data_IF_661951646603
#
_entry.id   IF_661951646603
#
_cell.length_a   1.000
_cell.length_b   1.000
_cell.length_c   1.000
_cell.angle_alpha   90.00
_cell.angle_beta   90.00
_cell.angle_gamma   90.00
#
_symmetry.space_group_name_H-M   'P 1'
#
loop_
_entity.id
_entity.type
_entity.pdbx_description
1 polymer ?
#
# COMPACT_ATOMS: atom_id res chain seq x y z
N UNK A 1 -86.17 47.02 -25.01
CA UNK A 1 -85.50 46.32 -26.18
C UNK A 1 -84.81 45.39 -25.61
N UNK A 2 -85.16 44.19 -25.43
CA UNK A 2 -84.69 42.50 -25.42
C UNK A 2 -83.97 42.16 -26.44
N UNK A 3 -82.46 42.43 -27.09
CA UNK A 3 -81.37 42.05 -26.90
C UNK A 3 -81.28 40.89 -26.86
N UNK A 4 -81.58 39.45 -27.80
CA UNK A 4 -81.68 38.29 -27.50
C UNK A 4 -79.94 37.89 -27.11
N UNK A 5 -80.26 38.19 -25.98
CA UNK A 5 -78.46 37.69 -25.18
C UNK A 5 -78.28 35.91 -25.30
N UNK A 6 -78.46 35.54 -26.32
CA UNK A 6 -78.11 34.28 -27.27
C UNK A 6 -77.11 34.11 -28.33
N UNK A 7 -76.74 35.83 -28.72
CA UNK A 7 -75.71 35.73 -29.65
C UNK A 7 -74.21 35.00 -29.57
N UNK A 8 -74.17 34.56 -28.21
CA UNK A 8 -72.43 34.09 -27.93
C UNK A 8 -72.49 32.36 -28.81
N UNK A 9 -73.46 31.80 -28.73
CA UNK A 9 -73.70 30.56 -29.07
C UNK A 9 -73.09 31.00 -31.33
N UNK A 10 -73.46 32.04 -31.50
CA UNK A 10 -73.60 32.09 -33.14
C UNK A 10 -71.95 32.65 -33.41
N UNK A 11 -71.15 33.12 -32.15
CA UNK A 11 -70.03 33.64 -32.66
C UNK A 11 -69.13 31.91 -32.38
N UNK A 12 -69.28 31.13 -32.41
CA UNK A 12 -68.55 29.52 -31.66
C UNK A 12 -67.67 30.05 -30.60
N UNK A 13 -67.73 31.02 -29.54
CA UNK A 13 -67.12 31.91 -28.79
C UNK A 13 -67.12 30.03 -27.82
N UNK A 14 -65.70 29.45 -27.17
CA UNK A 14 -65.49 28.04 -26.56
C UNK A 14 -66.37 28.98 -25.58
N UNK A 15 -67.39 28.10 -24.50
CA UNK A 15 -68.00 28.38 -22.95
C UNK A 15 -66.92 28.51 -22.12
N UNK A 16 -67.01 29.18 -20.89
CA UNK A 16 -65.96 29.57 -19.93
C UNK A 16 -65.37 28.37 -19.51
N UNK A 17 -66.42 27.26 -19.43
CA UNK A 17 -65.80 25.45 -18.72
C UNK A 17 -64.97 24.82 -20.00
N UNK A 18 -65.71 25.19 -20.94
CA UNK A 18 -64.52 24.86 -22.44
C UNK A 18 -62.79 25.13 -22.14
N UNK A 19 -62.48 26.47 -21.84
CA UNK A 19 -61.72 27.17 -22.11
C UNK A 19 -60.96 27.06 -20.52
N UNK A 20 -61.36 26.33 -19.81
CA UNK A 20 -60.86 25.71 -18.58
C UNK A 20 -60.29 24.21 -18.88
N UNK A 21 -60.76 23.62 -19.52
CA UNK A 21 -60.67 21.85 -19.23
C UNK A 21 -59.24 21.77 -20.36
N UNK A 22 -58.61 22.38 -20.78
CA UNK A 22 -56.99 22.25 -21.52
C UNK A 22 -56.44 23.22 -20.69
N UNK A 23 -56.29 23.97 -19.81
CA UNK A 23 -55.50 24.46 -18.63
C UNK A 23 -54.93 22.93 -17.63
N UNK A 24 -56.50 22.80 -16.94
CA UNK A 24 -56.44 21.96 -16.49
C UNK A 24 -56.23 20.87 -16.44
N UNK A 25 -55.98 20.51 -17.70
CA UNK A 25 -55.13 19.14 -18.35
C UNK A 25 -53.76 19.27 -18.77
N UNK A 26 -52.87 20.48 -18.97
CA UNK A 26 -51.69 20.83 -18.80
C UNK A 26 -51.00 20.69 -17.43
N UNK A 27 -52.31 20.84 -16.30
CA UNK A 27 -51.84 20.93 -15.40
C UNK A 27 -51.68 19.76 -14.63
N UNK A 28 -52.57 18.85 -14.58
CA UNK A 28 -52.62 17.35 -14.30
C UNK A 28 -51.33 16.75 -14.92
N UNK A 29 -51.15 16.90 -16.16
CA UNK A 29 -49.77 16.26 -17.28
C UNK A 29 -48.23 16.85 -16.22
N UNK A 30 -48.56 18.42 -16.40
CA UNK A 30 -47.50 18.95 -15.45
C UNK A 30 -47.16 18.22 -14.39
N UNK A 31 -48.13 18.14 -13.49
CA UNK A 31 -48.55 17.30 -11.92
C UNK A 31 -47.91 15.60 -12.15
N UNK A 32 -48.19 15.11 -13.25
CA UNK A 32 -47.39 13.77 -13.31
C UNK A 32 -46.14 13.60 -13.90
N UNK A 33 -46.05 14.58 -14.58
CA UNK A 33 -44.44 14.23 -15.17
C UNK A 33 -43.30 14.78 -13.57
N UNK A 34 -44.15 15.62 -12.70
CA UNK A 34 -43.20 16.45 -11.90
C UNK A 34 -43.13 15.14 -10.67
N UNK A 35 -44.08 14.74 -10.29
CA UNK A 35 -44.24 13.37 -9.26
C UNK A 35 -43.46 12.61 -10.12
N UNK A 36 -43.75 12.07 -11.21
CA UNK A 36 -42.52 10.97 -11.75
C UNK A 36 -41.01 11.25 -11.43
N UNK A 37 -40.29 12.40 -11.97
CA UNK A 37 -39.28 12.87 -11.74
C UNK A 37 -38.97 12.48 -10.47
N UNK A 38 -39.95 13.38 -9.41
CA UNK A 38 -39.16 13.22 -7.71
C UNK A 38 -39.04 12.12 -7.49
N UNK A 39 -40.33 10.62 -8.11
CA UNK A 39 -40.35 9.36 -7.23
C UNK A 39 -38.72 8.75 -7.91
N UNK A 40 -38.35 9.80 -9.30
CA UNK A 40 -36.79 8.85 -9.52
C UNK A 40 -35.64 8.84 -8.95
N UNK A 41 -35.90 11.08 -8.77
CA UNK A 41 -35.16 11.34 -7.64
C UNK A 41 -34.45 11.15 -6.21
N UNK A 42 -35.61 10.26 -5.78
CA UNK A 42 -35.95 9.55 -4.54
C UNK A 42 -35.55 8.18 -4.52
N UNK A 43 -36.04 7.92 -5.16
CA UNK A 43 -35.22 6.24 -5.92
C UNK A 43 -33.63 6.07 -5.78
N UNK A 44 -32.96 7.44 -6.54
CA UNK A 44 -32.03 7.31 -6.41
C UNK A 44 -30.83 7.72 -5.93
N UNK A 45 -31.47 8.86 -4.75
CA UNK A 45 -30.78 9.25 -3.85
C UNK A 45 -30.81 8.12 -2.47
N UNK A 46 -32.02 7.20 -2.46
CA UNK A 46 -31.96 6.20 -1.71
C UNK A 46 -31.20 5.27 -2.47
N UNK A 47 -30.98 4.52 -3.29
CA UNK A 47 -29.26 4.19 -3.84
C UNK A 47 -28.06 4.66 -3.34
N UNK A 48 -27.96 6.11 -3.24
CA UNK A 48 -26.55 6.90 -3.43
C UNK A 48 -26.27 6.39 -1.95
N UNK A 49 -27.34 6.63 -0.78
CA UNK A 49 -27.48 6.29 0.71
C UNK A 49 -26.65 5.27 0.98
N UNK A 50 -27.60 4.22 0.39
CA UNK A 50 -27.17 2.76 0.93
C UNK A 50 -25.54 2.82 0.23
N UNK A 51 -25.44 2.84 -0.91
CA UNK A 51 -24.09 2.94 -1.32
C UNK A 51 -22.93 3.29 -1.20
N UNK A 52 -23.42 4.61 -0.37
CA UNK A 52 -22.51 5.20 0.90
C UNK A 52 -21.95 4.68 2.14
N UNK A 53 -23.00 4.48 2.32
CA UNK A 53 -23.59 2.83 3.59
C UNK A 53 -22.24 2.14 3.13
N UNK A 54 -22.54 1.02 2.41
CA UNK A 54 -21.34 0.03 2.37
C UNK A 54 -19.80 0.75 1.84
N UNK A 55 -19.79 1.62 1.18
CA UNK A 55 -18.37 2.34 1.36
C UNK A 55 -17.85 2.94 2.34
N UNK A 56 -18.90 3.03 3.28
CA UNK A 56 -18.21 3.65 4.61
C UNK A 56 -17.93 2.08 5.39
N UNK A 57 -18.90 1.36 5.31
CA UNK A 57 -18.28 -0.19 6.08
C UNK A 57 -17.18 -0.95 5.45
N UNK A 58 -16.68 -0.90 4.38
CA UNK A 58 -15.62 -1.25 3.18
C UNK A 58 -14.30 -0.47 4.00
N UNK A 59 -14.77 0.72 3.81
CA UNK A 59 -13.47 1.51 4.34
C UNK A 59 -13.31 1.27 5.61
N UNK A 60 -13.70 1.60 6.85
CA UNK A 60 -13.45 1.15 8.40
C UNK A 60 -12.45 -0.19 8.39
N UNK A 61 -13.23 -1.91 7.63
CA UNK A 61 -12.38 -2.64 7.67
C UNK A 61 -11.14 -2.77 6.64
N UNK A 62 -11.02 -1.94 5.52
CA UNK A 62 -9.76 -1.79 5.09
C UNK A 62 -8.69 -1.20 5.72
N UNK A 63 -9.44 0.05 6.57
CA UNK A 63 -8.64 1.00 7.55
C UNK A 63 -7.81 -0.28 8.94
N UNK A 64 -8.85 -0.85 9.33
CA UNK A 64 -8.30 -1.85 9.78
C UNK A 64 -7.45 -3.04 10.28
N UNK A 65 -7.32 -3.46 8.78
CA UNK A 65 -6.44 -4.16 8.06
C UNK A 65 -5.24 -3.77 8.02
N UNK A 66 -5.20 -2.46 7.61
CA UNK A 66 -3.96 -1.94 7.23
C UNK A 66 -3.43 -1.51 8.68
N UNK A 67 -4.49 -1.41 9.49
CA UNK A 67 -3.56 -1.02 11.01
C UNK A 67 -2.78 -2.45 11.68
N UNK A 68 -3.52 -3.28 11.28
CA UNK A 68 -2.89 -4.57 11.41
C UNK A 68 -1.94 -5.18 11.01
N UNK A 69 -1.59 -4.78 9.68
CA UNK A 69 -0.33 -4.87 8.62
C UNK A 69 0.72 -3.97 9.23
N UNK A 70 0.12 -2.92 9.66
CA UNK A 70 1.41 -1.91 9.67
C UNK A 70 1.86 -2.58 11.06
N UNK A 71 1.04 -2.27 12.04
CA UNK A 71 1.52 -2.95 13.37
C UNK A 71 2.36 -4.11 12.97
N UNK A 72 2.19 -5.21 12.14
CA UNK A 72 3.03 -6.86 12.37
C UNK A 72 4.11 -6.04 11.46
N UNK A 73 4.09 -5.45 10.82
CA UNK A 73 5.52 -4.90 10.00
C UNK A 73 6.86 -3.90 10.79
N UNK A 74 5.73 -2.95 11.81
CA UNK A 74 6.42 -2.82 12.80
C UNK A 74 7.33 -3.75 13.72
N UNK A 75 6.72 -4.68 14.50
CA UNK A 75 6.88 -5.79 14.88
C UNK A 75 7.84 -6.76 14.35
N UNK A 76 8.12 -7.01 12.95
CA UNK A 76 8.76 -7.77 12.25
C UNK A 76 10.90 -6.92 12.33
N UNK A 77 10.15 -5.64 11.59
CA UNK A 77 11.33 -5.33 11.62
C UNK A 77 11.99 -4.91 12.75
N UNK A 78 11.22 -4.48 14.11
CA UNK A 78 12.31 -4.46 15.37
C UNK A 78 12.88 -6.04 15.62
N UNK A 79 12.21 -7.00 15.22
CA UNK A 79 12.80 -8.34 15.64
C UNK A 79 13.95 -8.68 14.63
N UNK A 80 13.68 -8.00 13.26
CA UNK A 80 14.89 -7.95 12.23
C UNK A 80 16.43 -7.36 12.31
N UNK A 81 15.69 -6.29 12.99
CA UNK A 81 16.87 -5.56 13.89
C UNK A 81 17.72 -5.69 14.87
N UNK A 82 16.91 -6.27 15.64
CA UNK A 82 17.29 -7.37 16.95
C UNK A 82 18.79 -8.40 16.57
N UNK A 83 18.04 -9.08 15.21
CA UNK A 83 18.80 -10.04 14.87
C UNK A 83 19.72 -9.55 14.41
N UNK A 84 20.00 -8.35 13.39
CA UNK A 84 21.18 -7.91 12.82
C UNK A 84 22.19 -7.91 13.84
N UNK A 85 21.95 -6.97 14.69
CA UNK A 85 22.81 -6.65 16.47
C UNK A 85 23.24 -7.97 16.80
N UNK A 86 22.75 -8.64 16.82
CA UNK A 86 23.17 -9.97 17.82
C UNK A 86 24.19 -10.90 16.37
N UNK A 87 24.04 -10.55 14.90
CA UNK A 87 24.60 -11.25 14.03
C UNK A 87 25.83 -10.44 13.90
N UNK A 88 26.01 -9.08 14.12
CA UNK A 88 26.68 -8.00 13.68
C UNK A 88 28.29 -8.27 14.96
N UNK A 89 27.56 -8.50 15.96
CA UNK A 89 28.14 -8.72 17.28
C UNK A 89 28.92 -10.34 17.41
N UNK A 90 28.21 -10.95 16.66
CA UNK A 90 28.89 -12.64 16.54
C UNK A 90 30.06 -12.38 15.39
N UNK A 91 30.07 -11.78 14.40
CA UNK A 91 31.10 -10.92 13.12
C UNK A 91 32.40 -10.49 13.70
N UNK A 92 31.93 -9.64 14.64
CA UNK A 92 33.22 -8.90 15.51
C UNK A 92 34.09 -10.19 16.29
N UNK A 93 33.01 -11.04 16.77
CA UNK A 93 34.20 -12.16 17.89
C UNK A 93 34.68 -13.28 16.49
N UNK A 94 33.95 -13.10 15.89
CA UNK A 94 34.60 -14.11 14.85
C UNK A 94 35.50 -13.95 13.93
N UNK A 95 35.82 -11.92 14.19
CA UNK A 95 37.21 -11.73 13.23
C UNK A 95 38.04 -11.76 14.42
N UNK A 96 38.03 -11.28 15.65
CA UNK A 96 38.70 -11.55 16.99
C UNK A 96 39.32 -12.51 17.06
N UNK A 97 38.65 -13.75 17.23
CA UNK A 97 38.73 -15.34 17.13
C UNK A 97 39.74 -15.41 15.96
N UNK A 98 39.82 -14.98 14.78
CA UNK A 98 40.64 -15.21 14.03
C UNK A 98 42.11 -13.94 13.73
N UNK A 99 42.07 -13.43 14.20
CA UNK A 99 43.26 -12.64 14.75
C UNK A 99 43.72 -13.38 15.97
N UNK A 100 43.51 -13.89 16.76
CA UNK A 100 43.88 -14.30 18.08
C UNK A 100 44.79 -15.67 17.27
N UNK A 101 43.75 -16.81 16.67
CA UNK A 101 43.87 -17.79 16.10
C UNK A 101 45.73 -17.82 15.26
N UNK A 102 45.40 -16.57 14.47
CA UNK A 102 46.85 -16.33 13.60
C UNK A 102 48.04 -16.14 14.37
N UNK A 103 47.86 -15.04 15.94
CA UNK A 103 49.10 -14.72 16.61
C UNK A 103 49.45 -16.00 17.69
N UNK A 104 48.07 -16.71 17.99
CA UNK A 104 48.69 -18.10 18.60
C UNK A 104 49.47 -19.13 17.49
N UNK A 105 49.84 -18.78 16.25
CA UNK A 105 50.11 -19.90 15.58
C UNK A 105 51.64 -19.22 15.47
N UNK A 106 51.76 -18.05 15.18
CA UNK A 106 52.64 -17.40 15.25
C UNK A 106 53.88 -17.63 16.34
N UNK A 107 53.62 -17.21 17.32
CA UNK A 107 54.21 -17.37 18.75
C UNK A 107 54.64 -18.92 18.90
N UNK A 108 53.73 -19.79 18.54
CA UNK A 108 53.77 -21.08 18.32
C UNK A 108 55.18 -21.64 17.39
N UNK A 109 55.28 -21.10 16.41
CA UNK A 109 56.31 -21.06 15.88
C UNK A 109 57.44 -20.43 15.88
N UNK A 110 57.50 -19.61 16.71
CA UNK A 110 58.63 -18.69 17.59
C UNK A 110 59.38 -20.16 18.42
N UNK A 111 58.59 -20.04 19.43
CA UNK A 111 58.91 -20.81 20.78
C UNK A 111 59.13 -22.75 20.34
N UNK A 112 58.88 -22.87 18.59
CA UNK A 112 59.37 -24.11 18.60
C UNK A 112 61.15 -23.74 18.00
N UNK A 113 60.68 -22.85 17.05
CA UNK A 113 62.55 -22.55 16.61
C UNK A 113 63.45 -22.45 18.19
N UNK A 114 62.71 -21.50 19.33
CA UNK A 114 63.84 -21.16 20.48
C UNK A 114 63.97 -22.32 21.17
N UNK A 115 62.90 -23.65 21.05
CA UNK A 115 63.60 -24.58 21.81
C UNK A 115 64.21 -25.91 21.14
N UNK A 116 64.70 -25.73 20.05
CA UNK A 116 65.60 -26.13 18.75
C UNK A 116 64.71 -27.68 18.27
N UNK A 117 63.55 -27.60 18.93
CA UNK A 117 62.26 -28.38 17.76
C UNK A 117 61.39 -27.83 16.36
N UNK A 118 62.20 -29.04 15.49
CA UNK A 118 61.76 -28.63 14.01
C UNK A 118 60.50 -27.69 14.18
N UNK A 119 59.79 -26.98 12.94
CA UNK A 119 58.84 -26.62 13.04
C UNK A 119 57.56 -27.61 12.54
N UNK A 120 56.35 -28.02 13.44
CA UNK A 120 55.57 -28.63 12.43
C UNK A 120 54.61 -28.04 11.49
N UNK A 121 54.71 -28.54 10.31
CA UNK A 121 54.07 -28.00 9.42
C UNK A 121 52.58 -28.08 9.34
N UNK A 122 52.22 -28.77 10.34
CA UNK A 122 50.81 -28.56 10.32
C UNK A 122 49.76 -27.09 10.83
N UNK A 123 51.09 -26.10 11.31
CA UNK A 123 50.64 -24.88 11.87
C UNK A 123 50.91 -23.58 11.00
N UNK A 124 50.82 -24.29 9.46
CA UNK A 124 50.68 -23.13 8.87
C UNK A 124 48.92 -22.73 8.66
N UNK A 125 49.50 -21.70 8.57
CA UNK A 125 48.10 -20.90 8.09
C UNK A 125 46.78 -21.71 7.04
N UNK A 126 45.58 -21.95 7.11
CA UNK A 126 45.04 -22.45 6.03
C UNK A 126 44.82 -21.18 5.28
N UNK A 127 45.11 -21.16 3.87
CA UNK A 127 44.75 -20.13 3.04
C UNK A 127 43.46 -20.32 2.66
N UNK A 128 42.51 -21.10 3.00
CA UNK A 128 41.03 -21.22 2.78
C UNK A 128 39.60 -20.64 3.22
N UNK A 129 40.32 -19.63 3.98
CA UNK A 129 39.46 -19.09 4.69
C UNK A 129 38.85 -17.53 4.07
N UNK A 130 39.87 -17.19 3.18
CA UNK A 130 39.89 -15.72 2.51
C UNK A 130 38.83 -15.94 0.98
N UNK A 131 38.67 -17.10 0.86
CA UNK A 131 37.55 -17.08 -0.53
C UNK A 131 36.53 -17.41 -0.15
N UNK A 132 35.97 -17.92 1.29
CA UNK A 132 34.36 -17.85 1.86
C UNK A 132 34.27 -16.38 2.61
N UNK A 133 34.53 -16.01 2.88
CA UNK A 133 34.31 -14.37 2.67
C UNK A 133 34.19 -13.44 1.84
N UNK A 134 34.71 -13.30 0.65
CA UNK A 134 35.06 -13.00 -0.35
C UNK A 134 33.41 -13.46 -0.69
N UNK A 135 33.54 -14.59 -1.16
CA UNK A 135 31.98 -15.43 -1.75
C UNK A 135 30.83 -15.03 -1.17
N UNK A 136 30.84 -15.22 -0.19
CA UNK A 136 29.54 -14.56 0.77
C UNK A 136 29.11 -13.38 1.02
N UNK A 137 30.16 -12.25 0.92
CA UNK A 137 30.03 -10.88 0.62
C UNK A 137 29.94 -10.59 -0.90
N UNK A 138 30.24 -11.41 -1.55
CA UNK A 138 29.58 -11.43 -3.17
C UNK A 138 28.15 -11.70 -3.20
N UNK A 139 27.75 -12.78 -2.28
CA UNK A 139 26.24 -13.50 -2.61
C UNK A 139 25.36 -12.88 -1.71
N UNK A 140 25.87 -11.60 -0.60
CA UNK A 140 24.81 -10.96 0.11
C UNK A 140 24.59 -9.56 -0.59
N UNK A 141 25.83 -9.00 -1.67
CA UNK A 141 26.09 -7.98 -2.69
C UNK A 141 24.60 -8.00 -3.58
N UNK A 142 24.78 -9.61 -4.46
CA UNK A 142 23.54 -9.90 -5.02
C UNK A 142 22.32 -9.84 -4.66
N UNK A 143 21.79 -10.20 -3.43
CA UNK A 143 20.71 -10.24 -2.93
C UNK A 143 20.58 -9.08 -2.31
N UNK A 144 21.22 -8.32 -2.11
CA UNK A 144 20.57 -6.23 -1.82
C UNK A 144 20.40 -6.10 -3.21
N UNK A 145 20.59 -6.69 -4.61
CA UNK A 145 20.00 -5.51 -5.60
C UNK A 145 19.41 -6.58 -6.53
N UNK A 146 18.31 -7.18 -6.12
CA UNK A 146 16.96 -6.99 -6.69
C UNK A 146 16.06 -6.10 -6.32
N UNK A 147 15.70 -5.11 -7.33
CA UNK A 147 15.02 -4.32 -8.05
C UNK A 147 13.69 -4.82 -7.40
N UNK A 148 13.22 -4.78 -6.20
CA UNK A 148 11.49 -4.81 -5.97
C UNK A 148 10.55 -4.10 -7.35
N UNK A 149 9.66 -5.47 -7.80
CA UNK A 149 8.83 -3.78 -8.93
C UNK A 149 8.23 -3.15 -7.90
N UNK A 150 8.24 -2.07 -7.66
CA UNK A 150 7.15 -1.48 -6.88
C UNK A 150 6.04 -1.44 -8.43
N UNK A 151 5.05 -1.21 -8.24
CA UNK A 151 4.34 -1.03 -9.67
C UNK A 151 3.73 1.13 -9.17
N UNK A 152 4.35 1.97 -10.09
CA UNK A 152 4.13 3.24 -10.30
C UNK A 152 4.34 4.24 -8.96
N UNK A 153 5.43 4.78 -9.10
CA UNK A 153 6.18 6.02 -8.64
C UNK A 153 7.36 6.54 -8.49
N UNK A 154 7.77 7.06 -9.19
CA UNK A 154 9.60 7.55 -9.46
C UNK A 154 9.55 8.44 -7.91
N UNK A 155 10.71 7.67 -7.36
CA UNK A 155 11.73 8.44 -6.26
C UNK A 155 13.05 7.78 -6.39
N UNK A 156 13.66 8.58 -7.44
CA UNK A 156 15.02 7.72 -7.10
C UNK A 156 16.22 8.22 -5.84
N UNK A 157 16.29 7.57 -5.10
CA UNK A 157 17.39 7.66 -4.03
C UNK A 157 18.82 7.38 -4.15
N UNK A 158 19.41 8.46 -4.81
CA UNK A 158 20.88 7.98 -4.98
C UNK A 158 21.37 7.81 -3.47
N UNK A 159 21.68 6.50 -2.96
CA UNK A 159 22.76 6.25 -1.70
C UNK A 159 24.25 6.05 -2.66
N UNK A 160 24.88 7.84 -2.06
CA UNK A 160 26.53 8.09 -1.82
C UNK A 160 27.19 6.67 -1.66
N UNK A 161 27.90 6.52 -2.10
CA UNK A 161 28.95 5.83 -1.45
C UNK A 161 30.69 6.38 -1.11
N UNK A 162 30.57 6.67 -0.27
CA UNK A 162 32.01 7.17 0.39
C UNK A 162 32.42 6.74 1.59
#
# INVERSE_FOLDING_TARGET
MDVDDNTDDWLGCPTPLEMYKHPCAMLEDALIETQSMLRKARANVAGLVQMKDMLATGKALAESELAKAQLEIHRLNYQSREMGRKNNSRQIVAGQRERLLRENQRLLLELSVLRGHSPDVRLAPPQRYQSLIVEHALHLSQILVFPMPLPNSQIYIACIAN
#
